data_IF_827739953624
#
_entry.id   IF_827739953624
#
_cell.length_a   1.000
_cell.length_b   1.000
_cell.length_c   1.000
_cell.angle_alpha   90.00
_cell.angle_beta   90.00
_cell.angle_gamma   90.00
#
_symmetry.space_group_name_H-M   'P 1'
#
loop_
_entity.id
_entity.type
_entity.pdbx_description
1 polymer ?
#
# COMPACT_ATOMS: atom_id res chain seq x y z
N UNK A 1 12.84 25.47 -21.24
CA UNK A 1 12.42 24.89 -22.48
C UNK A 1 13.34 24.27 -23.45
N UNK A 2 14.26 24.49 -23.75
CA UNK A 2 14.70 24.04 -25.08
C UNK A 2 15.76 22.14 -24.45
N UNK A 3 15.96 21.94 -23.24
CA UNK A 3 16.17 20.32 -22.97
C UNK A 3 15.20 19.44 -22.75
N UNK A 4 13.60 19.78 -23.42
CA UNK A 4 13.53 19.09 -23.47
C UNK A 4 12.59 18.09 -24.82
N UNK A 5 13.33 18.85 -26.20
CA UNK A 5 13.46 18.58 -27.53
C UNK A 5 14.16 17.59 -28.02
N UNK A 6 15.43 17.39 -27.30
CA UNK A 6 16.61 16.19 -27.30
C UNK A 6 16.18 15.05 -27.19
N UNK A 7 15.38 15.07 -25.68
CA UNK A 7 14.88 13.65 -24.78
C UNK A 7 13.73 13.17 -25.75
N UNK A 8 13.13 14.00 -26.65
CA UNK A 8 11.55 13.42 -27.30
C UNK A 8 12.28 12.50 -28.60
N UNK A 9 13.12 13.14 -29.37
CA UNK A 9 13.54 12.42 -30.38
C UNK A 9 14.46 11.03 -29.96
N UNK A 10 15.29 11.15 -29.27
CA UNK A 10 16.09 9.38 -28.68
C UNK A 10 15.11 8.77 -28.09
N UNK A 11 13.97 9.36 -27.50
CA UNK A 11 12.84 8.12 -27.19
C UNK A 11 12.25 7.79 -28.17
N UNK A 12 11.53 8.90 -29.14
CA UNK A 12 11.17 8.53 -30.44
C UNK A 12 11.79 7.28 -31.28
N UNK A 13 12.99 7.45 -31.65
CA UNK A 13 13.83 6.80 -32.06
C UNK A 13 14.11 5.33 -31.25
N UNK A 14 14.25 5.01 -30.49
CA UNK A 14 14.14 4.09 -29.27
C UNK A 14 12.86 2.90 -29.63
N UNK A 15 11.89 3.82 -29.08
CA UNK A 15 10.44 2.88 -29.21
C UNK A 15 9.82 2.70 -30.12
N UNK A 16 10.23 3.89 -31.15
CA UNK A 16 9.41 3.54 -32.36
C UNK A 16 10.21 2.57 -33.60
N UNK A 17 11.33 3.33 -33.93
CA UNK A 17 11.79 3.04 -35.17
C UNK A 17 12.91 2.11 -34.89
N UNK A 18 13.40 2.16 -33.83
CA UNK A 18 14.16 0.11 -33.30
C UNK A 18 13.43 -1.03 -33.59
N UNK A 19 12.10 -1.15 -32.82
CA UNK A 19 10.62 -2.12 -33.21
C UNK A 19 10.60 -2.40 -34.76
N UNK A 20 10.64 -1.27 -35.56
CA UNK A 20 10.34 -0.98 -36.78
C UNK A 20 11.30 -1.67 -37.41
N UNK A 21 12.78 -1.08 -37.91
CA UNK A 21 13.45 -1.62 -38.05
C UNK A 21 14.19 -3.34 -38.02
N UNK A 22 13.93 -4.04 -36.82
CA UNK A 22 13.90 -4.97 -36.14
C UNK A 22 13.00 -6.07 -37.26
N UNK A 23 11.66 -5.21 -37.15
CA UNK A 23 10.34 -6.24 -38.47
C UNK A 23 10.83 -6.53 -39.60
N UNK A 24 11.33 -4.75 -40.28
CA UNK A 24 11.68 -5.22 -41.80
C UNK A 24 12.82 -5.98 -41.87
N UNK A 25 14.03 -6.00 -40.30
CA UNK A 25 15.49 -6.75 -40.60
C UNK A 25 14.84 -8.56 -40.69
N UNK A 26 13.60 -8.61 -39.81
CA UNK A 26 12.76 -10.15 -39.77
C UNK A 26 12.59 -10.46 -41.34
N UNK A 27 11.75 -9.56 -41.92
CA UNK A 27 11.20 -9.95 -42.93
C UNK A 27 12.06 -9.97 -44.10
N UNK A 28 12.83 -9.27 -44.36
CA UNK A 28 13.45 -9.17 -45.53
C UNK A 28 14.45 -10.68 -45.20
N UNK A 29 15.19 -10.97 -43.87
CA UNK A 29 15.60 -12.33 -44.01
C UNK A 29 14.69 -13.40 -44.20
N UNK A 30 13.31 -13.59 -43.27
CA UNK A 30 12.54 -14.94 -44.38
C UNK A 30 12.31 -14.73 -45.51
N UNK A 31 12.11 -13.40 -46.27
CA UNK A 31 12.23 -13.42 -48.02
C UNK A 31 13.10 -14.08 -48.35
N UNK A 32 14.48 -13.82 -47.92
CA UNK A 32 15.74 -14.09 -48.53
C UNK A 32 15.66 -15.45 -48.14
N UNK A 33 15.59 -16.01 -47.21
CA UNK A 33 15.57 -17.32 -46.57
C UNK A 33 14.84 -18.07 -47.72
N UNK A 34 13.64 -17.60 -47.91
CA UNK A 34 12.31 -18.27 -48.05
C UNK A 34 13.31 -18.54 -49.86
N UNK A 35 13.57 -17.54 -51.14
CA UNK A 35 14.41 -17.51 -51.70
C UNK A 35 15.39 -18.31 -51.99
N UNK A 36 16.36 -18.50 -51.09
CA UNK A 36 17.30 -19.36 -50.95
C UNK A 36 16.63 -20.73 -50.82
N UNK A 37 15.80 -21.12 -50.21
CA UNK A 37 15.08 -22.44 -50.45
C UNK A 37 14.58 -23.16 -51.47
N UNK A 38 13.91 -22.31 -51.84
CA UNK A 38 13.24 -22.35 -53.39
C UNK A 38 14.43 -23.27 -54.30
N UNK A 39 15.60 -22.57 -54.52
CA UNK A 39 16.38 -22.65 -55.13
C UNK A 39 17.66 -24.22 -54.46
N UNK A 40 16.98 -24.38 -53.52
CA UNK A 40 17.54 -25.99 -53.38
C UNK A 40 16.57 -27.35 -53.22
N UNK A 41 15.36 -26.62 -52.45
CA UNK A 41 14.20 -27.59 -52.49
C UNK A 41 13.15 -27.47 -52.15
N UNK A 42 12.27 -27.32 -52.97
CA UNK A 42 10.88 -26.88 -53.65
C UNK A 42 9.99 -27.18 -52.21
N UNK A 43 9.81 -28.43 -51.79
CA UNK A 43 8.99 -28.80 -51.14
C UNK A 43 9.16 -28.19 -49.74
N UNK A 44 10.51 -28.40 -48.93
CA UNK A 44 10.98 -27.78 -48.16
C UNK A 44 10.55 -26.38 -47.81
N UNK A 45 10.71 -25.41 -49.26
CA UNK A 45 10.11 -24.25 -49.14
C UNK A 45 8.81 -24.10 -49.23
N UNK A 46 7.94 -24.89 -49.69
CA UNK A 46 6.42 -24.55 -49.63
C UNK A 46 6.00 -24.81 -48.29
N UNK A 47 6.54 -25.69 -47.46
CA UNK A 47 5.99 -25.93 -45.53
C UNK A 47 6.99 -24.83 -45.13
N UNK A 48 7.89 -24.37 -45.52
CA UNK A 48 7.88 -22.94 -44.64
C UNK A 48 7.68 -22.05 -44.95
N UNK A 49 7.47 -21.57 -46.07
CA UNK A 49 6.29 -20.44 -46.33
C UNK A 49 4.91 -20.26 -46.05
N UNK A 50 4.41 -21.84 -45.88
CA UNK A 50 3.70 -22.33 -45.20
C UNK A 50 3.18 -21.75 -43.77
N UNK A 51 4.47 -22.17 -42.09
CA UNK A 51 4.70 -21.49 -41.57
C UNK A 51 5.10 -20.42 -41.43
N UNK A 52 5.92 -19.49 -42.19
CA UNK A 52 6.20 -18.43 -42.04
C UNK A 52 4.38 -17.71 -42.36
N UNK A 53 3.94 -17.80 -43.16
CA UNK A 53 2.62 -17.44 -43.87
C UNK A 53 1.90 -17.50 -42.25
N UNK A 54 1.61 -18.66 -42.10
CA UNK A 54 0.88 -18.85 -40.63
C UNK A 54 1.01 -18.22 -39.36
N UNK A 55 2.35 -17.87 -38.86
CA UNK A 55 2.94 -17.14 -38.29
C UNK A 55 2.39 -14.99 -38.69
N UNK A 56 2.68 -14.74 -40.00
CA UNK A 56 2.54 -13.32 -40.33
C UNK A 56 0.97 -12.99 -40.34
N UNK A 57 0.00 -14.04 -40.41
CA UNK A 57 -1.25 -14.02 -39.81
C UNK A 57 -1.55 -13.93 -38.57
N UNK A 58 -1.31 -14.45 -38.17
CA UNK A 58 -1.36 -14.56 -36.20
C UNK A 58 -1.11 -13.49 -35.73
N UNK A 59 0.20 -12.92 -36.50
CA UNK A 59 0.65 -11.38 -36.00
C UNK A 59 -0.24 -10.26 -36.66
N UNK A 60 -0.58 -10.92 -37.64
CA UNK A 60 -1.11 -9.48 -38.43
C UNK A 60 -2.74 -9.45 -37.36
N UNK A 61 -3.22 -10.43 -37.27
CA UNK A 61 -4.37 -10.47 -36.28
C UNK A 61 -4.40 -9.62 -35.25
N UNK A 62 -2.73 -10.52 -34.06
CA UNK A 62 -3.03 -9.27 -33.10
C UNK A 62 -2.08 -8.08 -33.30
N UNK A 63 -1.55 -7.75 -34.14
CA UNK A 63 -1.87 -5.97 -34.70
C UNK A 63 -2.77 -5.70 -35.08
N UNK A 64 -3.58 -6.18 -35.54
CA UNK A 64 -5.18 -5.72 -35.86
C UNK A 64 -6.43 -5.59 -34.79
N UNK A 65 -6.10 -6.24 -33.79
CA UNK A 65 -7.04 -6.46 -32.38
C UNK A 65 -7.34 -5.03 -31.88
N UNK A 66 -6.38 -4.23 -31.82
CA UNK A 66 -6.59 -2.55 -31.05
C UNK A 66 -7.51 -2.00 -32.06
N UNK A 67 -7.61 -2.27 -33.33
CA UNK A 67 -8.64 -1.73 -34.40
C UNK A 67 -9.66 -1.84 -34.21
N UNK A 68 -9.97 -3.55 -34.10
CA UNK A 68 -11.61 -4.46 -34.11
C UNK A 68 -12.20 -3.75 -32.55
N UNK A 69 -11.15 -3.84 -31.41
CA UNK A 69 -11.40 -3.71 -30.04
C UNK A 69 -10.47 -2.76 -29.54
N UNK A 70 -11.11 -1.56 -29.29
CA UNK A 70 -10.34 0.08 -29.02
C UNK A 70 -9.68 -0.23 -27.36
N UNK A 71 -10.81 -1.33 -26.57
CA UNK A 71 -10.15 -1.72 -25.36
C UNK A 71 -8.73 -2.72 -25.55
N UNK A 72 -8.01 -2.86 -26.15
CA UNK A 72 -7.11 -4.38 -26.19
C UNK A 72 -5.79 -3.26 -26.19
N UNK A 73 -5.14 -4.14 -25.19
CA UNK A 73 -3.76 -3.67 -24.21
C UNK A 73 -2.51 -4.40 -25.59
N UNK A 74 -3.00 -4.43 -26.80
CA UNK A 74 -1.45 -5.53 -27.42
C UNK A 74 -1.47 -4.51 -28.13
N UNK A 75 -0.84 -3.03 -28.02
CA UNK A 75 -0.02 -2.03 -29.25
C UNK A 75 1.43 -2.82 -29.68
N UNK A 76 1.70 -2.97 -30.85
CA UNK A 76 2.40 -3.45 -31.40
C UNK A 76 2.77 -2.23 -32.71
N UNK A 77 4.30 -2.34 -32.82
CA UNK A 77 4.99 -1.08 -33.20
C UNK A 77 4.49 -1.19 -35.06
N UNK A 78 3.50 -2.11 -35.46
CA UNK A 78 3.06 -2.37 -36.75
C UNK A 78 1.51 -1.34 -36.55
N UNK A 79 0.74 -1.57 -35.18
CA UNK A 79 -0.22 -1.12 -35.40
C UNK A 79 -0.76 0.59 -35.69
N UNK A 80 0.62 0.92 -35.37
CA UNK A 80 0.48 2.32 -36.06
C UNK A 80 0.67 2.81 -37.46
N UNK A 81 1.35 1.38 -38.09
CA UNK A 81 1.59 1.96 -39.40
C UNK A 81 -0.07 1.20 -39.78
N UNK A 82 -0.15 0.30 -39.70
CA UNK A 82 -1.37 -0.07 -39.99
C UNK A 82 -2.76 0.59 -39.85
N UNK A 83 -2.54 1.60 -38.65
CA UNK A 83 -3.91 2.67 -38.45
C UNK A 83 -3.71 3.44 -39.81
N UNK A 84 -2.44 4.01 -40.11
CA UNK A 84 -2.32 5.00 -41.10
C UNK A 84 -2.48 5.01 -42.73
N UNK A 85 -1.90 3.61 -42.75
CA UNK A 85 -2.55 2.66 -43.78
C UNK A 85 -4.01 2.67 -44.23
N UNK A 86 -4.80 2.21 -43.34
CA UNK A 86 -6.23 1.54 -43.29
C UNK A 86 -7.09 3.31 -43.30
N UNK A 87 -6.61 4.25 -42.49
CA UNK A 87 -6.95 5.34 -42.77
C UNK A 87 -6.75 6.21 -43.77
N UNK A 88 -5.37 6.04 -44.71
CA UNK A 88 -5.24 6.45 -46.04
C UNK A 88 -6.49 6.11 -47.19
N UNK A 89 -5.96 4.57 -46.78
CA UNK A 89 -7.33 3.56 -48.03
C UNK A 89 -8.97 4.05 -47.53
N UNK A 90 -9.26 4.51 -46.13
CA UNK A 90 -10.79 5.42 -46.06
C UNK A 90 -10.88 6.18 -46.68
N UNK A 91 -10.27 7.31 -46.53
CA UNK A 91 -10.01 8.18 -46.77
C UNK A 91 -10.11 8.74 -48.71
N UNK A 92 -9.42 7.47 -48.97
CA UNK A 92 -9.04 7.55 -50.72
C UNK A 92 -10.33 6.88 -51.20
N UNK A 93 -11.30 5.89 -50.13
CA UNK A 93 -12.43 5.50 -50.63
C UNK A 93 -13.43 6.59 -50.69
N UNK A 94 -13.53 7.52 -49.06
CA UNK A 94 -14.02 8.74 -49.21
C UNK A 94 -14.12 9.36 -50.44
N UNK A 95 -13.36 9.54 -50.91
CA UNK A 95 -12.32 11.08 -51.87
C UNK A 95 -13.47 10.47 -53.34
N UNK A 96 -13.21 9.13 -53.32
CA UNK A 96 -13.79 8.65 -54.62
C UNK A 96 -15.17 8.63 -54.83
N UNK A 97 -15.79 8.11 -53.68
CA UNK A 97 -17.05 8.27 -53.50
C UNK A 97 -17.21 9.83 -53.03
N UNK A 98 -16.83 10.82 -53.03
CA UNK A 98 -17.34 12.30 -52.98
C UNK A 98 -17.63 12.67 -54.69
N UNK A 99 -16.12 12.56 -54.95
CA UNK A 99 -15.76 12.38 -56.33
C UNK A 99 -17.58 12.45 -57.58
N UNK A 100 -17.73 11.34 -57.27
CA UNK A 100 -18.42 10.23 -57.88
C UNK A 100 -19.85 10.47 -57.27
N UNK A 101 -20.27 11.20 -56.35
CA UNK A 101 -21.39 11.86 -55.47
C UNK A 101 -21.20 13.42 -56.27
N UNK A 102 -20.64 13.94 -56.16
CA UNK A 102 -20.68 15.49 -57.01
C UNK A 102 -20.68 15.00 -58.50
N UNK A 103 -19.98 14.24 -59.10
CA UNK A 103 -20.12 14.13 -60.72
C UNK A 103 -22.10 14.02 -61.09
N UNK A 104 -22.50 13.22 -60.16
CA UNK A 104 -23.88 12.69 -59.98
C UNK A 104 -24.81 13.64 -59.53
N UNK A 105 -24.50 14.72 -59.17
CA UNK A 105 -25.46 16.16 -58.47
C UNK A 105 -26.07 15.57 -57.41
N UNK A 106 -25.88 14.36 -56.23
CA UNK A 106 -26.74 13.71 -55.39
C UNK A 106 -26.24 14.69 -54.29
N UNK A 107 -27.61 15.13 -53.53
CA UNK A 107 -27.82 15.94 -52.34
C UNK A 107 -27.13 14.98 -51.35
N UNK A 108 -26.37 14.34 -51.01
CA UNK A 108 -25.87 13.45 -50.20
C UNK A 108 -24.39 13.93 -50.38
N UNK A 109 -23.52 14.58 -51.09
CA UNK A 109 -22.53 15.71 -51.12
C UNK A 109 -22.16 16.02 -49.95
N UNK A 110 -23.47 16.93 -49.32
CA UNK A 110 -23.17 17.40 -47.94
C UNK A 110 -22.96 16.87 -46.43
N UNK A 111 -23.58 15.39 -46.34
CA UNK A 111 -23.13 14.37 -45.41
C UNK A 111 -21.92 13.57 -45.75
N UNK A 112 -21.41 13.62 -46.85
CA UNK A 112 -19.83 12.40 -46.59
C UNK A 112 -18.96 14.18 -46.28
N UNK A 113 -18.97 15.23 -46.48
CA UNK A 113 -18.37 16.50 -46.42
C UNK A 113 -18.32 16.36 -44.76
N UNK A 114 -19.50 16.19 -43.98
CA UNK A 114 -19.71 16.24 -42.45
C UNK A 114 -18.98 14.81 -41.85
N UNK A 115 -19.03 14.02 -42.97
CA UNK A 115 -18.10 12.45 -42.15
C UNK A 115 -16.51 13.01 -42.42
N UNK A 116 -16.38 13.55 -43.52
CA UNK A 116 -14.84 13.64 -43.67
C UNK A 116 -14.40 14.15 -42.84
N UNK A 117 -15.20 15.47 -42.43
CA UNK A 117 -14.42 16.72 -41.30
C UNK A 117 -14.87 16.13 -40.15
N UNK A 118 -15.66 15.29 -39.68
CA UNK A 118 -15.23 14.72 -38.50
C UNK A 118 -13.98 13.74 -38.50
N UNK A 119 -14.28 12.76 -39.26
CA UNK A 119 -13.30 12.09 -39.44
C UNK A 119 -11.62 12.99 -39.54
N UNK A 120 -11.47 13.62 -40.23
CA UNK A 120 -10.46 14.41 -40.10
C UNK A 120 -9.92 15.70 -39.16
N UNK A 121 -10.76 15.81 -38.36
CA UNK A 121 -11.15 16.33 -36.81
C UNK A 121 -10.38 15.47 -35.71
N UNK A 122 -11.03 14.47 -35.90
CA UNK A 122 -10.16 12.94 -35.25
C UNK A 122 -8.83 12.85 -35.03
N UNK A 123 -8.51 12.66 -36.86
CA UNK A 123 -6.59 12.37 -36.69
C UNK A 123 -6.12 12.87 -36.07
N UNK A 124 -6.56 14.73 -36.40
CA UNK A 124 -5.39 16.13 -36.11
C UNK A 124 -5.45 15.80 -34.80
N UNK A 125 -6.82 15.44 -34.05
CA UNK A 125 -6.91 15.76 -32.49
C UNK A 125 -5.66 15.16 -31.60
N UNK A 126 -4.83 13.59 -32.25
CA UNK A 126 -4.21 12.83 -31.68
C UNK A 126 -5.03 11.96 -31.07
N UNK A 127 -4.34 10.65 -30.29
CA UNK A 127 -4.89 9.90 -29.41
C UNK A 127 -4.96 10.07 -28.25
N UNK A 128 -3.93 10.94 -27.98
CA UNK A 128 -4.23 12.16 -26.33
C UNK A 128 -5.63 12.74 -26.55
N UNK A 129 -6.14 13.05 -27.15
CA UNK A 129 -7.27 14.24 -27.14
C UNK A 129 -8.50 13.28 -27.67
N UNK A 130 -8.25 12.00 -27.78
CA UNK A 130 -9.51 11.16 -27.97
C UNK A 130 -9.40 10.56 -26.57
N UNK A 131 -8.56 10.10 -26.07
CA UNK A 131 -8.19 10.05 -24.36
C UNK A 131 -8.97 11.64 -23.86
N UNK A 132 -8.37 12.27 -23.82
CA UNK A 132 -8.98 13.16 -22.92
C UNK A 132 -10.28 13.37 -22.78
N UNK A 133 -11.03 13.37 -24.28
CA UNK A 133 -12.24 13.83 -24.39
C UNK A 133 -13.11 12.86 -24.30
N UNK A 134 -12.72 11.31 -24.36
CA UNK A 134 -13.02 10.15 -24.16
C UNK A 134 -13.12 10.39 -22.12
N UNK A 135 -11.98 10.96 -21.70
CA UNK A 135 -12.29 10.86 -20.18
C UNK A 135 -13.09 12.22 -19.65
N UNK A 136 -13.26 12.92 -20.78
CA UNK A 136 -14.35 14.14 -20.18
C UNK A 136 -15.49 13.83 -20.51
N UNK A 137 -15.81 12.77 -21.87
CA UNK A 137 -17.16 12.23 -22.09
C UNK A 137 -17.59 11.42 -20.77
N UNK A 138 -18.32 12.11 -19.95
CA UNK A 138 -18.73 11.18 -18.49
C UNK A 138 -19.25 10.75 -17.89
N UNK A 139 -19.30 9.30 -18.89
CA UNK A 139 -19.51 7.76 -18.51
C UNK A 139 -18.46 6.60 -18.96
N UNK A 140 -17.50 7.08 -18.57
CA UNK A 140 -16.60 6.73 -18.35
C UNK A 140 -16.82 5.96 -16.75
N UNK A 141 -17.25 4.66 -16.98
CA UNK A 141 -17.85 4.02 -15.93
C UNK A 141 -16.35 3.59 -15.06
N UNK A 142 -17.05 3.91 -13.71
CA UNK A 142 -16.18 3.59 -12.63
C UNK A 142 -15.58 2.17 -12.08
N UNK A 143 -16.11 1.36 -13.38
CA UNK A 143 -15.29 -0.17 -13.57
C UNK A 143 -13.77 -0.09 -14.24
N UNK A 144 -13.55 1.12 -15.33
CA UNK A 144 -12.61 1.30 -15.93
C UNK A 144 -11.37 1.73 -15.51
N UNK A 145 -11.96 3.08 -14.59
CA UNK A 145 -10.90 3.25 -13.48
C UNK A 145 -9.96 2.45 -12.51
N UNK A 146 -11.03 2.06 -11.92
CA UNK A 146 -10.76 0.77 -11.04
C UNK A 146 -9.95 -0.51 -11.94
N UNK A 147 -10.61 -0.58 -12.96
CA UNK A 147 -9.60 -1.81 -14.10
C UNK A 147 -7.76 -0.94 -14.45
N UNK A 148 -7.70 0.75 -14.57
CA UNK A 148 -7.02 0.86 -15.18
C UNK A 148 -6.05 1.23 -13.75
N UNK A 149 -6.42 1.15 -12.88
CA UNK A 149 -6.08 1.67 -11.32
C UNK A 149 -5.13 0.09 -11.28
N UNK A 150 -6.38 -0.73 -10.97
CA UNK A 150 -5.33 -2.24 -10.67
C UNK A 150 -4.82 -2.80 -11.76
N UNK A 151 -4.53 -2.48 -12.79
CA UNK A 151 -3.69 -2.59 -14.19
C UNK A 151 -2.32 -1.93 -13.89
N UNK A 152 -2.66 -0.63 -13.47
CA UNK A 152 -0.93 0.31 -13.43
C UNK A 152 -0.41 -0.53 -11.85
N UNK A 153 -1.06 -0.70 -11.27
CA UNK A 153 -0.47 -1.07 -9.76
C UNK A 153 0.03 -2.64 -9.84
N UNK A 154 -0.52 -3.47 -10.82
CA UNK A 154 0.33 -4.90 -11.38
C UNK A 154 1.35 -4.71 -12.21
N UNK A 155 1.56 -3.42 -12.87
CA UNK A 155 2.61 -3.20 -13.85
C UNK A 155 3.57 -2.78 -12.86
N UNK A 156 3.45 -2.00 -11.70
CA UNK A 156 4.68 -1.36 -10.89
C UNK A 156 5.94 -2.37 -10.80
N UNK A 157 7.08 -1.79 -11.36
CA UNK A 157 7.96 -2.62 -11.76
C UNK A 157 9.14 -1.83 -10.67
N UNK A 158 8.99 -2.28 -9.29
CA UNK A 158 10.78 -1.47 -8.87
C UNK A 158 10.18 -0.16 -7.84
N UNK A 159 11.24 0.26 -7.74
CA UNK A 159 10.82 1.27 -6.50
C UNK A 159 10.46 2.80 -6.84
N UNK A 160 11.02 2.96 -8.15
CA UNK A 160 10.67 4.15 -8.60
C UNK A 160 9.16 4.16 -9.16
N UNK A 161 8.47 2.99 -9.92
CA UNK A 161 7.24 2.90 -10.12
C UNK A 161 6.46 3.36 -8.96
N UNK A 162 6.53 2.38 -7.99
CA UNK A 162 6.30 2.66 -6.70
C UNK A 162 5.89 4.01 -5.90
N UNK A 163 7.10 4.59 -6.10
CA UNK A 163 7.67 5.97 -5.40
C UNK A 163 6.51 7.13 -6.80
N UNK A 164 6.89 6.65 -7.58
CA UNK A 164 5.31 7.95 -8.36
C UNK A 164 4.21 7.15 -8.41
N UNK A 165 3.86 6.34 -7.89
CA UNK A 165 2.19 5.86 -7.59
C UNK A 165 1.68 5.93 -6.60
N UNK A 166 2.65 5.97 -5.15
CA UNK A 166 2.09 6.49 -4.20
C UNK A 166 2.21 7.94 -3.82
N UNK A 167 3.12 9.02 -5.19
CA UNK A 167 3.29 10.24 -4.73
C UNK A 167 1.66 10.91 -5.56
N UNK A 168 1.21 9.79 -6.44
CA UNK A 168 -0.19 10.32 -6.76
C UNK A 168 -1.61 10.23 -6.56
N UNK A 169 -1.20 8.93 -5.30
CA UNK A 169 -2.99 9.12 -4.15
C UNK A 169 -2.99 10.16 -3.64
N UNK A 170 -2.52 11.26 -2.92
CA UNK A 170 -3.12 12.30 -2.39
C UNK A 170 -3.64 13.10 -3.35
N UNK A 171 -2.95 13.47 -4.77
CA UNK A 171 -4.02 14.03 -5.48
C UNK A 171 -4.63 13.08 -6.31
N UNK A 172 -5.03 12.16 -6.65
CA UNK A 172 -6.31 11.91 -6.69
C UNK A 172 -7.50 11.28 -6.02
N UNK A 173 -6.94 11.62 -4.46
CA UNK A 173 -8.34 11.89 -3.69
C UNK A 173 -8.71 13.01 -3.49
N UNK A 174 -7.48 14.64 -3.18
CA UNK A 174 -8.30 15.70 -4.02
C UNK A 174 -8.63 16.25 -5.03
N UNK A 175 -8.60 14.97 -5.93
CA UNK A 175 -9.39 16.03 -7.52
C UNK A 175 -10.81 16.11 -7.31
N UNK A 176 -11.14 17.04 -7.87
CA UNK A 176 -12.39 17.62 -7.54
C UNK A 176 -13.44 17.17 -8.37
N UNK A 177 -12.81 16.04 -9.51
CA UNK A 177 -13.42 15.42 -10.62
C UNK A 177 -14.01 13.98 -10.42
N UNK A 178 -13.09 13.26 -9.52
CA UNK A 178 -12.96 12.08 -8.83
C UNK A 178 -14.56 12.13 -7.69
N UNK A 179 -14.09 12.87 -6.92
CA UNK A 179 -15.37 13.01 -5.50
C UNK A 179 -15.52 12.00 -5.14
N UNK A 180 -16.58 11.32 -4.47
CA UNK A 180 -16.91 10.30 -3.60
C UNK A 180 -16.60 9.09 -4.44
N UNK A 181 -16.06 9.04 -5.72
CA UNK A 181 -16.37 7.62 -6.39
C UNK A 181 -14.52 6.90 -6.70
N UNK A 182 -13.97 8.29 -6.04
CA UNK A 182 -12.17 8.14 -5.91
C UNK A 182 -12.28 7.22 -4.53
N UNK A 183 -12.85 6.70 -3.62
CA UNK A 183 -12.73 6.01 -2.35
C UNK A 183 -13.13 4.37 -3.16
N UNK A 184 -13.94 4.21 -3.62
CA UNK A 184 -15.07 3.15 -4.68
C UNK A 184 -13.77 2.65 -5.86
N UNK A 185 -13.05 3.73 -6.40
CA UNK A 185 -11.94 3.41 -7.52
C UNK A 185 -10.99 2.35 -6.29
N UNK A 186 -10.57 2.80 -5.39
CA UNK A 186 -9.71 2.48 -4.05
C UNK A 186 -10.17 1.41 -3.43
N UNK A 187 -11.36 1.22 -3.39
CA UNK A 187 -11.95 0.31 -2.09
C UNK A 187 -11.04 -0.79 -2.57
N UNK A 188 -11.18 -2.08 -3.55
CA UNK A 188 -10.86 -3.03 -3.89
C UNK A 188 -9.31 -3.00 -3.56
N UNK A 189 -8.11 -2.22 -3.79
CA UNK A 189 -6.93 -1.76 -3.76
C UNK A 189 -6.19 -1.67 -2.06
N UNK A 190 -6.89 -0.80 -1.64
CA UNK A 190 -7.27 -0.40 -0.16
C UNK A 190 -7.46 -1.32 0.64
N UNK A 191 -8.28 -2.16 0.32
CA UNK A 191 -8.78 -3.08 1.55
C UNK A 191 -8.29 -4.65 1.42
N UNK A 192 -6.99 -4.67 0.06
CA UNK A 192 -6.28 -6.10 0.62
C UNK A 192 -5.09 -5.87 -0.29
N UNK A 193 -4.31 -5.18 -1.11
CA UNK A 193 -2.91 -5.61 -2.07
C UNK A 193 -2.17 -4.17 -1.34
N UNK A 194 -3.06 -2.78 -1.47
CA UNK A 194 -2.45 -1.56 -0.84
C UNK A 194 -1.52 -1.73 -0.16
N UNK A 195 -2.35 -2.15 1.37
CA UNK A 195 -1.54 -2.14 2.83
C UNK A 195 -0.23 -2.26 2.92
N UNK A 196 -0.50 -4.05 2.34
CA UNK A 196 1.27 -5.05 2.51
C UNK A 196 2.58 -4.55 1.25
N UNK A 197 2.09 -3.61 0.34
CA UNK A 197 2.82 -3.37 -0.46
C UNK A 197 3.49 -1.90 0.20
N UNK A 198 2.59 -1.51 0.61
CA UNK A 198 3.46 0.29 1.40
C UNK A 198 4.16 -0.21 2.64
N UNK A 199 3.53 -1.29 3.36
CA UNK A 199 4.70 -1.57 4.60
C UNK A 199 5.70 -2.16 4.03
N UNK A 200 5.73 -3.01 2.83
CA UNK A 200 6.71 -3.67 1.96
C UNK A 200 7.37 -2.89 1.26
N UNK A 201 7.27 -1.73 0.89
CA UNK A 201 8.23 -0.48 -0.09
C UNK A 201 8.80 0.19 1.66
N UNK A 202 8.17 0.76 2.57
CA UNK A 202 8.75 1.12 4.05
C UNK A 202 9.84 0.64 4.34
N UNK A 203 9.76 -1.04 4.64
CA UNK A 203 10.18 -2.05 5.24
C UNK A 203 11.44 -1.76 4.00
N UNK A 204 11.50 -2.10 2.73
CA UNK A 204 13.14 -1.96 1.81
C UNK A 204 13.52 -0.77 1.75
N UNK A 205 12.60 0.00 1.94
CA UNK A 205 13.34 1.80 1.89
C UNK A 205 14.15 1.77 3.18
N UNK A 206 13.72 1.10 4.39
CA UNK A 206 14.36 1.29 5.83
C UNK A 206 15.79 0.38 5.64
N UNK A 207 15.60 -0.96 5.31
CA UNK A 207 16.79 -1.62 5.28
C UNK A 207 17.88 -1.66 4.40
N UNK A 208 17.39 -0.80 3.22
CA UNK A 208 18.40 -0.49 1.96
C UNK A 208 19.78 0.51 2.92
N UNK A 209 20.77 -0.66 2.35
CA UNK A 209 21.93 0.35 2.76
C UNK A 209 22.28 1.42 1.45
N UNK A 210 21.84 1.27 0.51
CA UNK A 210 22.53 2.00 -0.54
C UNK A 210 21.22 3.28 -0.62
N UNK A 211 20.59 3.41 0.04
CA UNK A 211 19.76 4.80 -0.31
C UNK A 211 20.39 5.46 1.37
N UNK A 212 20.53 7.04 1.18
CA UNK A 212 20.64 7.95 1.43
C UNK A 212 19.85 8.31 2.72
N UNK A 213 19.77 8.53 3.75
CA UNK A 213 18.89 8.81 5.13
C UNK A 213 17.75 9.87 4.28
N UNK A 214 18.28 11.07 3.30
CA UNK A 214 17.34 11.95 3.28
C UNK A 214 16.74 11.60 2.39
N UNK A 215 16.70 10.30 0.97
CA UNK A 215 16.01 9.52 0.02
C UNK A 215 14.93 8.96 0.91
N UNK A 216 15.37 7.96 2.15
CA UNK A 216 14.76 6.81 3.09
C UNK A 216 13.36 7.90 3.53
N UNK A 217 14.07 9.25 4.47
CA UNK A 217 12.81 10.04 4.81
C UNK A 217 11.97 10.87 3.60
N UNK A 218 12.37 10.61 2.41
CA UNK A 218 11.31 11.43 1.42
C UNK A 218 10.35 9.95 0.69
N UNK A 219 10.97 9.08 0.87
CA UNK A 219 9.78 7.77 0.35
C UNK A 219 9.34 7.51 1.58
N UNK A 220 9.54 7.47 3.01
CA UNK A 220 8.41 7.52 3.74
C UNK A 220 6.95 8.56 3.91
N UNK A 221 8.26 9.77 3.85
CA UNK A 221 6.82 11.03 3.58
C UNK A 221 6.01 10.82 2.33
N UNK A 222 6.37 10.10 1.38
CA UNK A 222 5.50 9.69 -0.01
C UNK A 222 4.37 8.58 1.10
N UNK A 223 4.93 7.66 1.45
CA UNK A 223 4.10 6.80 2.42
C UNK A 223 3.28 7.36 3.00
N UNK A 224 3.75 7.94 4.26
CA UNK A 224 2.50 8.14 4.75
C UNK A 224 1.46 9.69 4.41
N UNK A 225 1.67 10.56 3.20
CA UNK A 225 1.02 10.90 2.96
C UNK A 225 0.21 10.09 2.32
N UNK A 226 0.11 9.06 1.23
CA UNK A 226 -0.20 8.25 0.91
C UNK A 226 -1.48 7.75 1.36
N UNK A 227 -0.99 7.24 2.79
CA UNK A 227 -1.96 6.26 3.75
C UNK A 227 -2.54 7.82 4.46
N UNK A 228 -2.05 8.75 4.08
CA UNK A 228 -3.47 9.47 5.11
C UNK A 228 -3.95 10.13 4.21
N UNK A 229 -4.40 9.62 2.66
CA UNK A 229 -5.22 10.40 1.55
C UNK A 229 -6.47 9.37 2.28
N UNK A 230 -6.69 8.40 2.53
CA UNK A 230 -7.70 7.34 3.04
C UNK A 230 -7.69 6.74 3.84
N UNK A 231 -9.02 7.35 5.18
CA UNK A 231 -8.79 6.40 6.43
C UNK A 231 -9.41 5.05 6.11
N UNK A 232 -9.80 4.36 5.59
CA UNK A 232 -9.45 2.57 5.49
C UNK A 232 -8.34 2.19 5.36
N UNK A 233 -7.28 2.81 4.06
CA UNK A 233 -6.51 2.47 4.04
C UNK A 233 -5.06 2.97 5.20
N UNK A 234 -5.53 4.19 6.01
CA UNK A 234 -4.56 4.53 7.40
C UNK A 234 -4.69 3.24 8.16
N UNK A 235 -6.45 2.89 8.24
CA UNK A 235 -6.58 1.89 9.51
C UNK A 235 -6.19 0.85 9.07
N UNK A 236 -6.05 0.47 7.55
CA UNK A 236 -5.48 -0.79 7.28
C UNK A 236 -4.08 -1.25 7.66
N UNK A 237 -3.26 -0.50 6.55
CA UNK A 237 -1.68 0.06 7.17
C UNK A 237 -1.42 -0.35 8.19
N UNK A 238 -1.88 0.57 8.92
CA UNK A 238 -2.13 0.43 10.95
C UNK A 238 -1.78 -1.15 11.15
N UNK A 239 -2.88 -1.56 10.90
CA UNK A 239 -3.08 -2.96 11.49
C UNK A 239 -1.90 -4.16 10.75
N UNK A 240 -2.10 -3.97 9.46
CA UNK A 240 -0.81 -4.62 8.87
C UNK A 240 0.28 -4.63 9.56
N UNK A 241 0.65 -3.09 9.62
CA UNK A 241 2.04 -3.32 10.28
C UNK A 241 1.79 -3.71 11.99
N UNK A 242 1.08 -3.97 13.02
CA UNK A 242 1.37 -4.60 14.03
C UNK A 242 0.80 -6.33 13.62
N UNK A 243 0.32 -6.64 12.25
CA UNK A 243 0.11 -7.59 11.89
C UNK A 243 1.53 -8.38 11.85
N UNK A 244 2.30 -7.60 10.85
CA UNK A 244 3.92 -8.07 10.20
C UNK A 244 5.08 -7.76 11.54
N UNK A 245 4.92 -6.55 12.43
CA UNK A 245 5.73 -6.69 13.02
C UNK A 245 7.35 -6.44 12.63
N UNK A 246 7.25 -5.95 11.47
CA UNK A 246 8.59 -5.15 11.39
C UNK A 246 9.28 -4.35 12.08
N UNK A 247 10.83 -4.51 12.77
CA UNK A 247 11.20 -3.60 13.20
C UNK A 247 11.46 -2.64 12.78
N UNK A 248 12.20 -2.36 11.41
CA UNK A 248 12.83 -1.40 10.83
C UNK A 248 11.70 -0.54 10.90
N UNK A 249 10.66 -0.84 10.63
CA UNK A 249 9.24 0.21 10.22
C UNK A 249 8.93 1.13 12.09
N UNK A 250 8.98 0.76 12.71
CA UNK A 250 8.59 0.82 14.59
C UNK A 250 10.10 1.98 14.97
N UNK A 251 11.33 1.54 14.48
CA UNK A 251 12.49 2.33 14.68
C UNK A 251 12.70 3.86 13.74
N UNK A 252 11.33 3.67 12.84
CA UNK A 252 11.58 5.09 11.72
C UNK A 252 10.66 5.94 12.64
N UNK A 253 11.11 7.14 13.23
CA UNK A 253 10.79 8.67 13.63
C UNK A 253 9.49 8.91 13.39
N UNK A 254 9.80 9.12 11.90
CA UNK A 254 8.56 9.99 11.04
C UNK A 254 7.40 9.34 11.10
N UNK A 255 7.53 7.88 10.63
CA UNK A 255 6.61 6.51 10.75
C UNK A 255 5.62 7.03 12.11
N UNK A 256 6.37 7.02 12.96
CA UNK A 256 5.89 6.83 14.47
C UNK A 256 5.12 8.01 14.97
N UNK A 257 5.69 9.42 14.19
CA UNK A 257 5.48 10.32 14.85
C UNK A 257 3.86 10.51 13.69
N UNK A 258 4.15 10.02 12.20
CA UNK A 258 3.14 9.71 11.67
C UNK A 258 1.77 9.16 12.45
N UNK A 259 2.12 8.14 13.29
CA UNK A 259 0.93 7.04 14.03
C UNK A 259 1.10 8.39 15.26
N UNK A 260 1.27 9.02 16.30
CA UNK A 260 1.28 9.81 16.90
C UNK A 260 0.29 10.79 16.47
N UNK A 261 -0.05 11.55 15.48
CA UNK A 261 -0.65 12.68 15.04
C UNK A 261 -1.94 12.39 14.84
N UNK A 262 -2.21 10.71 14.82
CA UNK A 262 -3.56 10.20 14.91
C UNK A 262 -4.46 9.50 15.78
N UNK A 263 -3.52 9.33 17.23
CA UNK A 263 -4.08 8.95 18.51
C UNK A 263 -5.05 9.59 19.08
N UNK A 264 -5.49 10.31 18.48
CA UNK A 264 -6.24 11.60 19.58
C UNK A 264 -7.49 12.22 18.62
N UNK A 265 -7.50 11.68 17.44
CA UNK A 265 -8.63 12.43 16.47
C UNK A 265 -8.85 11.99 15.26
N UNK A 266 -9.75 9.89 15.57
CA UNK A 266 -9.63 9.40 14.23
C UNK A 266 -10.73 8.49 14.90
N UNK A 267 -11.38 7.54 14.33
CA UNK A 267 -12.28 6.31 14.55
C UNK A 267 -11.50 5.33 16.40
N UNK A 268 -12.21 4.70 16.72
CA UNK A 268 -11.78 4.41 18.09
C UNK A 268 -10.57 3.29 17.21
N UNK A 269 -10.70 2.49 16.41
CA UNK A 269 -10.05 1.26 15.86
C UNK A 269 -8.37 1.90 15.30
N UNK A 270 -8.43 2.87 14.63
CA UNK A 270 -7.34 3.36 14.18
C UNK A 270 -6.68 4.15 15.30
N UNK A 271 -7.24 4.66 16.28
CA UNK A 271 -6.63 5.36 17.05
C UNK A 271 -6.00 4.40 18.12
N UNK A 272 -6.93 3.24 18.13
CA UNK A 272 -5.74 2.03 18.90
C UNK A 272 -4.40 1.54 18.15
N UNK A 273 -5.23 1.62 17.44
CA UNK A 273 -3.51 0.83 16.44
C UNK A 273 -2.32 1.74 16.76
N UNK A 274 -2.56 3.15 16.23
CA UNK A 274 -1.60 4.08 16.36
C UNK A 274 -1.00 4.12 17.35
N UNK A 275 -1.67 3.95 18.81
CA UNK A 275 -1.28 3.93 20.19
C UNK A 275 -0.54 2.63 20.40
N UNK A 276 -0.79 1.53 19.59
CA UNK A 276 0.05 0.33 19.70
C UNK A 276 1.05 0.26 19.09
N UNK A 277 1.28 1.40 17.74
CA UNK A 277 2.61 1.17 17.17
C UNK A 277 3.77 2.35 17.91
N UNK A 278 2.86 3.23 18.63
CA UNK A 278 3.85 4.10 19.28
C UNK A 278 4.19 3.62 20.36
N UNK A 279 3.37 2.74 21.25
CA UNK A 279 3.90 1.74 22.30
C UNK A 279 5.06 0.46 22.10
N UNK A 280 4.75 0.29 20.90
CA UNK A 280 6.01 -0.77 20.64
C UNK A 280 7.03 -0.18 19.71
N UNK A 281 7.06 1.44 19.15
CA UNK A 281 8.35 1.91 18.59
C UNK A 281 9.08 2.73 20.01
N UNK A 282 8.51 2.44 20.85
CA UNK A 282 9.23 3.56 22.24
C UNK A 282 9.83 1.88 22.60
N UNK A 283 8.90 1.13 22.70
CA UNK A 283 10.32 -0.17 23.50
C UNK A 283 11.45 -0.96 22.38
N UNK A 284 11.17 -0.47 21.15
CA UNK A 284 12.01 -0.71 19.90
C UNK A 284 13.27 0.24 19.86
N UNK A 285 12.61 1.41 20.64
CA UNK A 285 13.55 2.32 20.00
C UNK A 285 15.13 2.05 21.24
N UNK A 286 15.98 2.63 20.20
CA UNK A 286 17.64 2.58 20.61
C UNK A 286 18.08 3.76 21.43
N UNK A 287 17.73 4.82 21.22
CA UNK A 287 18.20 6.46 21.77
C UNK A 287 16.69 6.99 21.58
N UNK A 288 16.45 7.63 23.29
CA UNK A 288 15.45 8.45 23.14
C UNK A 288 15.81 9.89 23.00
N UNK A 289 16.99 10.51 23.06
CA UNK A 289 17.34 11.51 22.43
C UNK A 289 16.38 12.19 21.27
N UNK A 290 16.57 13.79 21.01
CA UNK A 290 15.87 14.59 20.13
C UNK A 290 14.71 14.25 19.45
N UNK A 291 14.18 13.62 18.65
CA UNK A 291 12.92 13.80 18.31
C UNK A 291 11.77 12.59 18.78
N UNK A 292 12.62 11.42 19.68
CA UNK A 292 11.81 10.66 20.27
C UNK A 292 11.52 10.97 21.89
N UNK A 293 12.44 11.99 22.32
CA UNK A 293 12.15 12.39 23.87
C UNK A 293 10.57 12.95 23.36
N UNK A 294 10.68 13.71 22.14
CA UNK A 294 9.18 14.53 21.78
C UNK A 294 7.86 12.82 22.19
N UNK A 295 8.06 12.45 21.47
CA UNK A 295 7.44 11.28 21.20
C UNK A 295 6.58 10.51 21.93
N UNK A 296 7.99 10.15 23.14
CA UNK A 296 7.54 9.69 24.01
C UNK A 296 7.11 10.60 25.21
N UNK A 297 7.15 11.95 25.64
CA UNK A 297 7.02 12.69 25.79
C UNK A 297 5.20 13.28 26.09
N UNK A 298 4.76 13.41 24.26
CA UNK A 298 3.66 13.31 24.14
C UNK A 298 2.40 12.27 24.20
N UNK A 299 2.73 10.73 24.02
CA UNK A 299 2.50 9.71 24.14
C UNK A 299 1.95 9.21 25.56
N UNK A 300 2.80 9.72 26.27
CA UNK A 300 2.77 9.56 27.98
C UNK A 300 2.56 10.42 28.54
N UNK A 301 2.16 11.71 27.84
CA UNK A 301 2.09 12.89 28.82
C UNK A 301 2.74 13.24 29.73
N UNK A 302 3.84 12.99 29.93
CA UNK A 302 4.90 13.57 30.60
C UNK A 302 5.43 15.07 30.74
N UNK A 303 5.49 15.78 32.14
CA UNK A 303 5.99 17.14 32.30
C UNK A 303 7.81 16.78 31.51
N UNK A 304 8.47 17.84 31.51
CA UNK A 304 9.79 17.94 31.11
C UNK A 304 11.07 17.74 32.21
N UNK A 305 10.47 17.50 33.28
CA UNK A 305 10.85 16.99 34.55
C UNK A 305 10.96 15.40 34.37
N UNK A 306 9.54 14.75 34.63
CA UNK A 306 9.12 13.10 34.13
C UNK A 306 10.25 12.68 33.30
N UNK A 307 9.92 13.63 31.95
CA UNK A 307 10.70 13.17 30.66
C UNK A 307 12.43 12.99 31.38
N UNK A 308 13.17 14.35 32.00
CA UNK A 308 14.00 13.66 32.38
C UNK A 308 14.65 12.60 32.84
N UNK A 309 13.74 12.37 34.13
CA UNK A 309 14.28 11.60 35.06
C UNK A 309 14.13 10.21 34.30
N UNK A 310 13.02 9.61 33.29
CA UNK A 310 12.73 8.57 32.36
C UNK A 310 14.23 8.15 31.36
N UNK A 311 14.40 9.25 30.99
CA UNK A 311 15.74 9.28 30.29
C UNK A 311 17.04 8.62 30.71
N UNK A 312 17.14 9.13 32.30
CA UNK A 312 17.66 8.14 32.76
C UNK A 312 17.64 6.26 32.95
N UNK A 313 16.15 6.42 32.71
CA UNK A 313 16.05 4.99 33.50
C UNK A 313 15.01 4.64 32.18
N UNK A 314 15.56 4.03 31.07
CA UNK A 314 15.08 3.56 30.31
C UNK A 314 14.23 2.63 30.26
N UNK A 315 14.61 1.62 30.86
CA UNK A 315 13.22 0.47 31.34
C UNK A 315 12.42 0.36 31.84
N UNK A 316 12.44 1.68 33.28
CA UNK A 316 11.05 2.17 33.39
C UNK A 316 10.12 2.97 32.93
N UNK A 317 10.86 3.62 31.75
CA UNK A 317 10.13 4.64 30.97
C UNK A 317 9.36 3.34 29.56
N UNK A 318 10.02 2.28 29.22
CA UNK A 318 9.29 1.41 28.66
C UNK A 318 8.20 0.79 29.30
N UNK A 319 8.49 0.01 30.92
CA UNK A 319 7.28 -0.79 31.64
C UNK A 319 6.15 0.68 31.74
N UNK A 320 6.34 1.73 31.80
CA UNK A 320 5.25 2.77 31.91
C UNK A 320 4.77 2.91 30.67
N UNK A 321 5.33 2.68 29.31
CA UNK A 321 4.72 3.05 28.07
C UNK A 321 3.80 1.60 28.02
N UNK A 322 4.24 0.22 28.38
CA UNK A 322 3.36 -1.05 28.24
C UNK A 322 2.27 -0.93 29.34
N UNK A 323 2.24 -0.20 30.74
CA UNK A 323 1.42 0.05 31.64
C UNK A 323 0.43 0.69 30.92
N UNK A 324 0.82 2.18 30.50
CA UNK A 324 0.09 3.27 29.59
C UNK A 324 -0.91 2.51 28.34
N UNK A 325 -0.45 1.18 28.04
CA UNK A 325 -0.84 0.97 26.62
C UNK A 325 -2.01 0.17 27.25
N UNK A 326 -1.69 -0.90 28.21
CA UNK A 326 -2.57 -1.77 28.70
C UNK A 326 -3.72 -0.67 28.89
N UNK A 327 -3.80 0.06 29.70
CA UNK A 327 -5.08 1.22 30.93
C UNK A 327 -5.89 1.40 29.47
N UNK A 328 -5.41 1.95 28.44
CA UNK A 328 -5.95 2.26 27.10
C UNK A 328 -7.12 0.80 26.43
N UNK A 329 -6.31 -0.32 26.24
CA UNK A 329 -6.53 -0.95 25.71
C UNK A 329 -7.72 -1.94 26.56
N UNK A 330 -7.81 -1.95 28.06
CA UNK A 330 -8.88 -2.56 28.94
C UNK A 330 -9.93 -1.29 28.94
N UNK A 331 -9.42 -0.48 28.97
CA UNK A 331 -10.58 1.01 28.43
C UNK A 331 -11.67 0.60 27.53
N UNK A 332 -10.84 0.30 26.13
CA UNK A 332 -11.43 0.86 24.80
C UNK A 332 -12.01 -0.85 24.78
N UNK A 333 -11.08 -2.19 24.92
CA UNK A 333 -11.46 -3.12 23.73
C UNK A 333 -11.53 -4.62 24.98
N UNK A 334 -11.45 -4.38 26.18
CA UNK A 334 -11.79 -5.23 26.69
C UNK A 334 -13.07 -6.33 26.66
N UNK A 335 -14.04 -5.70 26.85
CA UNK A 335 -15.47 -6.52 26.18
C UNK A 335 -15.80 -6.75 24.81
N UNK A 336 -15.36 -6.28 23.50
CA UNK A 336 -15.74 -6.24 22.39
C UNK A 336 -14.80 -6.86 21.22
N UNK A 337 -13.67 -7.32 21.41
CA UNK A 337 -12.73 -7.29 20.97
C UNK A 337 -12.17 -8.83 20.50
N UNK A 338 -11.80 -9.90 19.63
CA UNK A 338 -11.45 -10.95 19.54
C UNK A 338 -9.81 -10.84 19.17
N UNK A 339 -9.48 -9.26 19.33
CA UNK A 339 -7.79 -8.86 19.07
C UNK A 339 -6.43 -9.48 20.17
N UNK A 340 -7.10 -9.78 21.41
CA UNK A 340 -6.16 -10.09 22.23
C UNK A 340 -6.11 -11.73 21.87
N UNK A 341 -6.68 -12.34 21.09
CA UNK A 341 -5.93 -13.97 20.93
C UNK A 341 -4.66 -14.15 20.67
N UNK A 342 -4.04 -15.36 20.95
CA UNK A 342 -2.95 -15.48 20.24
C UNK A 342 -2.70 -14.97 18.84
N UNK A 343 -1.74 -14.34 18.53
CA UNK A 343 -1.33 -14.11 17.13
C UNK A 343 -2.26 -13.11 16.73
N UNK A 344 -3.36 -12.21 17.09
CA UNK A 344 -3.82 -11.05 16.93
C UNK A 344 -3.01 -10.12 17.13
N UNK A 345 -4.04 -8.73 16.60
CA UNK A 345 -3.01 -7.30 16.58
C UNK A 345 -2.78 -7.01 18.22
N UNK A 346 -3.48 -7.09 18.82
CA UNK A 346 -2.94 -6.14 20.45
C UNK A 346 -2.43 -7.26 20.98
N UNK A 347 -2.61 -8.47 20.81
CA UNK A 347 -1.81 -9.65 21.53
C UNK A 347 0.11 -9.64 21.37
N UNK A 348 0.01 -9.43 20.09
CA UNK A 348 1.51 -9.02 19.15
C UNK A 348 2.25 -7.71 19.48
N UNK A 349 1.21 -6.68 19.67
CA UNK A 349 1.64 -5.64 20.07
C UNK A 349 1.83 -5.54 22.05
N UNK A 350 1.16 -6.34 22.51
CA UNK A 350 1.27 -6.54 23.93
C UNK A 350 2.82 -7.35 24.14
N UNK A 351 2.74 -8.47 23.13
CA UNK A 351 4.13 -9.33 23.17
C UNK A 351 5.37 -8.56 23.00
N UNK A 352 5.54 -7.63 21.84
CA UNK A 352 6.58 -7.23 21.92
C UNK A 352 6.68 -5.89 22.86
N UNK A 353 5.53 -5.01 23.55
CA UNK A 353 6.00 -4.33 24.48
C UNK A 353 6.34 -4.54 25.83
N UNK A 354 6.34 -6.38 25.86
CA UNK A 354 6.34 -6.64 27.01
C UNK A 354 7.92 -7.29 26.96
N UNK A 355 8.96 -7.05 25.98
CA UNK A 355 10.47 -7.07 25.93
C UNK A 355 11.07 -5.53 26.34
N UNK A 356 11.02 -5.81 27.78
CA UNK A 356 11.79 -5.09 28.51
C UNK A 356 13.09 -5.58 29.36
N UNK A 357 13.74 -4.80 29.84
CA UNK A 357 14.90 -5.21 30.83
C UNK A 357 14.33 -4.99 31.98
N UNK A 358 13.98 -5.84 33.40
CA UNK A 358 13.06 -5.73 34.31
C UNK A 358 14.44 -4.96 35.54
N UNK A 359 15.60 -5.88 34.99
CA UNK A 359 16.55 -5.60 35.94
C UNK A 359 16.82 -4.13 36.87
N UNK A 360 16.72 -2.87 36.33
CA UNK A 360 16.69 -1.52 36.24
C UNK A 360 15.45 -0.94 36.47
N UNK A 361 14.45 -1.27 36.47
CA UNK A 361 13.10 -0.54 37.15
C UNK A 361 12.98 0.13 38.47
N UNK A 362 12.71 1.19 38.35
CA UNK A 362 12.76 1.99 39.38
C UNK A 362 11.37 1.38 40.58
N UNK A 363 11.33 1.13 41.69
CA UNK A 363 10.16 1.22 42.53
C UNK A 363 9.08 1.80 42.18
N UNK A 364 8.69 2.82 41.92
CA UNK A 364 7.65 3.80 41.73
C UNK A 364 7.01 2.91 40.75
N UNK A 365 7.69 2.61 39.60
CA UNK A 365 6.91 1.81 38.46
C UNK A 365 6.68 0.51 38.70
N UNK A 366 7.40 -0.38 39.64
CA UNK A 366 6.73 -1.66 39.91
C UNK A 366 5.61 -1.55 40.83
N UNK A 367 5.26 -0.69 41.88
CA UNK A 367 4.08 -0.27 42.22
C UNK A 367 3.23 -0.61 41.41
N UNK A 368 3.71 0.59 40.22
CA UNK A 368 2.04 1.18 39.74
C UNK A 368 1.69 -0.36 38.48
N UNK A 369 3.07 -1.18 38.09
CA UNK A 369 2.48 -2.47 37.44
C UNK A 369 1.52 -3.77 38.03
N UNK A 370 2.13 -3.31 39.50
CA UNK A 370 1.30 -4.29 40.88
C UNK A 370 -0.31 -3.57 40.87
N UNK A 371 -0.35 -2.73 40.64
CA UNK A 371 -1.39 -2.17 40.86
C UNK A 371 -2.52 -2.25 39.41
N UNK A 372 -1.94 -2.51 38.69
CA UNK A 372 -2.52 -2.57 37.30
C UNK A 372 -2.69 -4.11 37.23
N UNK A 373 -1.56 -5.03 37.85
CA UNK A 373 -2.13 -6.17 37.98
C UNK A 373 -3.02 -6.96 38.35
N UNK A 374 -3.51 -6.51 39.45
CA UNK A 374 -3.89 -6.89 40.78
C UNK A 374 -5.68 -6.29 40.12
N UNK A 375 -5.51 -4.94 39.63
CA UNK A 375 -6.99 -4.86 38.84
C UNK A 375 -7.14 -5.37 37.87
N UNK A 376 -6.42 -5.79 37.02
CA UNK A 376 -6.53 -7.19 35.49
C UNK A 376 -6.95 -8.73 36.52
N UNK A 377 -6.43 -8.51 38.02
CA UNK A 377 -7.22 -9.68 38.41
C UNK A 377 -8.23 -9.66 38.91
N UNK A 378 -8.78 -8.78 39.50
CA UNK A 378 -9.96 -8.34 40.10
C UNK A 378 -11.08 -8.15 39.21
N UNK A 379 -10.76 -7.99 37.54
CA UNK A 379 -11.60 -7.94 36.36
C UNK A 379 -11.67 -9.56 36.34
N UNK A 380 -11.21 -10.54 35.94
CA UNK A 380 -10.84 -11.79 35.87
C UNK A 380 -11.83 -12.18 37.27
N UNK A 381 -11.65 -12.22 38.11
CA UNK A 381 -12.72 -12.66 39.11
C UNK A 381 -13.96 -12.20 39.24
N UNK A 382 -14.17 -10.99 39.21
CA UNK A 382 -15.70 -10.28 38.89
C UNK A 382 -16.19 -11.07 37.77
N UNK A 383 -15.85 -11.58 36.38
CA UNK A 383 -16.25 -12.26 35.58
C UNK A 383 -16.43 -13.29 35.51
N UNK A 384 -15.47 -14.06 36.10
CA UNK A 384 -15.92 -15.02 36.47
C UNK A 384 -17.23 -15.98 37.18
N UNK A 385 -17.51 -14.83 38.39
CA UNK A 385 -18.76 -15.30 39.27
C UNK A 385 -20.21 -14.49 38.35
N UNK A 386 -19.93 -14.34 37.02
CA UNK A 386 -21.23 -13.82 35.85
C UNK A 386 -21.39 -14.89 35.41
N UNK A 387 -22.48 -14.85 34.81
CA UNK A 387 -23.30 -16.03 34.30
C UNK A 387 -22.67 -15.41 32.79
N UNK A 388 -22.54 -17.05 32.21
CA UNK A 388 -21.67 -16.81 30.81
C UNK A 388 -21.79 -16.49 29.44
N UNK A 389 -22.83 -15.62 29.90
CA UNK A 389 -23.28 -14.68 28.67
C UNK A 389 -22.94 -13.41 28.09
N UNK A 390 -21.37 -12.80 29.39
CA UNK A 390 -20.93 -11.55 29.14
C UNK A 390 -19.31 -11.23 28.45
N UNK A 391 -20.00 -11.93 27.07
CA UNK A 391 -18.77 -11.43 25.81
C UNK A 391 -17.19 -11.69 26.05
N UNK A 392 -16.44 -11.23 25.67
CA UNK A 392 -15.24 -11.42 25.03
C UNK A 392 -14.31 -10.53 26.35
N UNK A 393 -14.49 -9.87 27.39
CA UNK A 393 -14.20 -9.71 28.17
C UNK A 393 -12.88 -11.08 29.00
N UNK A 394 -13.81 -11.53 29.54
CA UNK A 394 -13.30 -12.88 30.67
C UNK A 394 -11.93 -13.15 29.82
N UNK A 395 -11.67 -13.90 28.42
CA UNK A 395 -10.61 -14.72 27.59
C UNK A 395 -9.97 -13.56 27.58
N UNK A 396 -10.46 -12.21 27.31
CA UNK A 396 -9.07 -11.37 26.92
C UNK A 396 -8.31 -10.62 28.12
N UNK A 397 -8.78 -10.50 29.21
CA UNK A 397 -8.60 -10.01 30.85
C UNK A 397 -7.49 -11.29 30.96
N UNK A 398 -8.19 -12.54 30.99
CA UNK A 398 -7.36 -13.85 31.02
C UNK A 398 -5.70 -14.16 29.76
N UNK A 399 -5.71 -13.30 28.36
CA UNK A 399 -4.96 -13.12 27.53
C UNK A 399 -3.67 -11.96 28.18
N UNK A 400 -4.02 -10.64 28.35
CA UNK A 400 -3.23 -10.05 29.32
C UNK A 400 -2.60 -10.13 30.22
N UNK A 401 -3.14 -10.81 31.01
CA UNK A 401 -2.68 -11.31 32.31
C UNK A 401 -1.40 -12.79 32.09
N UNK A 402 -2.04 -13.40 31.32
CA UNK A 402 -0.95 -14.83 30.80
C UNK A 402 0.41 -14.32 30.02
N UNK A 403 -0.01 -12.82 29.33
CA UNK A 403 1.47 -12.29 28.73
C UNK A 403 2.23 -11.50 29.54
N UNK A 404 1.23 -10.68 31.06
CA UNK A 404 2.20 -9.57 31.52
C UNK A 404 2.90 -10.98 32.93
N UNK A 405 2.27 -11.86 32.86
CA UNK A 405 3.20 -13.04 33.69
C UNK A 405 4.83 -13.11 33.76
N UNK A 406 5.16 -13.19 32.34
CA UNK A 406 6.79 -13.23 32.09
C UNK A 406 7.39 -11.96 32.34
N UNK A 407 6.70 -10.75 32.64
CA UNK A 407 7.09 -9.28 33.09
C UNK A 407 6.61 -9.11 34.98
N UNK A 408 5.88 -9.90 35.07
CA UNK A 408 5.58 -10.15 36.95
C UNK A 408 6.21 -10.90 37.55
N UNK A 409 6.71 -12.26 37.02
CA UNK A 409 7.67 -13.27 38.04
C UNK A 409 9.09 -12.37 38.04
N UNK A 410 9.80 -11.57 37.22
CA UNK A 410 10.89 -11.18 37.20
C UNK A 410 10.86 -10.29 37.91
N UNK A 411 9.87 -8.70 38.19
CA UNK A 411 9.84 -8.04 38.57
C UNK A 411 9.76 -8.42 40.26
N UNK A 412 9.48 -9.63 40.84
CA UNK A 412 9.03 -10.30 41.87
C UNK A 412 10.09 -10.79 42.50
N UNK A 413 10.78 -11.51 41.76
CA UNK A 413 12.07 -12.37 41.56
C UNK A 413 12.81 -11.36 43.28
N UNK A 414 13.20 -12.22 44.36
CA UNK A 414 13.71 -11.67 45.50
C UNK A 414 13.12 -10.57 46.60
N UNK A 415 11.57 -10.76 46.13
CA UNK A 415 10.84 -9.66 46.82
C UNK A 415 10.20 -10.65 47.58
N UNK A 416 9.57 -9.98 49.11
CA UNK A 416 8.73 -10.75 49.79
C UNK A 416 7.11 -11.05 49.14
N UNK A 417 6.78 -10.45 48.39
CA UNK A 417 5.61 -10.84 47.47
C UNK A 417 6.12 -12.45 46.34
N UNK A 418 7.65 -12.46 46.45
CA UNK A 418 7.60 -14.26 45.72
C UNK A 418 7.23 -15.17 46.44
N UNK A 419 7.37 -14.47 47.62
CA UNK A 419 6.99 -15.77 49.28
C UNK A 419 5.69 -15.91 49.44
N UNK A 420 4.74 -14.77 48.83
CA UNK A 420 3.24 -14.43 49.06
C UNK A 420 2.16 -15.47 48.56
N UNK A 421 1.93 -16.18 49.37
CA UNK A 421 0.60 -17.46 49.18
C UNK A 421 0.45 -18.47 47.80
N UNK A 422 0.83 -19.70 48.44
CA UNK A 422 0.40 -20.42 46.91
C UNK A 422 -1.01 -20.03 46.45
N UNK A 423 -1.14 -20.08 44.81
CA UNK A 423 -2.36 -19.71 43.86
C UNK A 423 -3.53 -20.48 44.84
N UNK A 424 -4.56 -19.29 45.64
CA UNK A 424 -5.63 -19.71 45.85
C UNK A 424 -5.91 -21.19 45.15
N UNK A 425 -7.00 -22.35 45.63
CA UNK A 425 -7.67 -23.21 45.15
C UNK A 425 -8.70 -22.22 44.10
N UNK A 426 -8.82 -22.43 42.81
CA UNK A 426 -9.77 -21.71 41.74
C UNK A 426 -9.59 -20.12 41.60
N UNK A 427 -8.05 -19.61 41.55
CA UNK A 427 -7.29 -18.22 41.01
C UNK A 427 -6.18 -18.64 40.44
N UNK A 428 -6.20 -18.41 39.68
CA UNK A 428 -4.80 -19.09 38.71
C UNK A 428 -4.07 -17.91 38.51
N UNK A 429 -4.10 -16.71 39.15
CA UNK A 429 -3.11 -15.85 39.20
C UNK A 429 -2.82 -14.93 40.59
N UNK A 430 -1.55 -14.86 41.49
CA UNK A 430 -1.85 -14.32 42.37
C UNK A 430 -1.60 -12.90 42.37
N UNK A 431 -2.27 -12.20 43.54
CA UNK A 431 -2.14 -10.96 43.62
C UNK A 431 -0.93 -10.30 44.48
N UNK A 432 -0.59 -9.41 44.06
CA UNK A 432 0.76 -8.60 44.65
C UNK A 432 0.16 -7.54 45.80
N UNK A 433 0.97 -8.05 46.67
CA UNK A 433 0.80 -7.20 47.88
C UNK A 433 1.80 -5.83 47.68
N UNK A 434 0.91 -4.94 47.38
CA UNK A 434 1.38 -3.57 47.49
C UNK A 434 1.94 -2.77 48.87
N UNK A 435 3.42 -2.78 49.30
CA UNK A 435 3.90 -2.25 50.54
C UNK A 435 2.66 -0.35 50.60
N UNK A 436 2.39 -0.16 51.91
CA UNK A 436 2.16 1.00 52.06
C UNK A 436 3.59 1.61 51.88
N UNK A 437 3.51 2.76 51.54
CA UNK A 437 4.53 3.84 51.53
C UNK A 437 4.90 4.25 52.76
N UNK A 438 5.85 4.03 53.50
CA UNK A 438 5.97 4.04 55.33
C UNK A 438 6.51 6.00 54.90
#
# INVERSE_FOLDING_TARGET
MVLGLNKLGLRWMVEVLLPTLLHISVFLFLTGFVIYLFSFHHLVAKVVVGCVGACALLYLSFSSSPIIFPQSTYFTPLTKLIRVFSMGVILLVLAVCYWTSLCWRFKAAYSIRDLFRKYYQRIRAGMTKDVEEMAVDQSLSLGLYTSVVNRTFRFLEGDQDMEQFLSSIPGFYDSTRVGEEAARVFDELNSKELPGLIISFMSSTLSSHLLKNDEKKTRIAICTRAINADPVLLRLTFRQTLEAMELETFRNIHFVQFALSHSDNLDYLTRDCARCIVAVAINCAHDYRGDWAKVVQRHLNLSDIDLNYFLHNVDSMRLYSLIHLIWQLKASRLRDSDQFEPGKVWYKALAEARKLNIANVVPEMRREFCALWNELVKVTEVLAGQTPSLGMSQPNARHILSLLCDVYTPLHAGTPCELGAPPQPGHPYPRCIIPTPH
#
